data_IF_466892377932
#
_entry.id   IF_466892377932
#
_cell.length_a   1.000
_cell.length_b   1.000
_cell.length_c   1.000
_cell.angle_alpha   90.00
_cell.angle_beta   90.00
_cell.angle_gamma   90.00
#
_symmetry.space_group_name_H-M   'P 1'
#
loop_
_entity.id
_entity.type
_entity.pdbx_description
1 polymer ?
#
# COMPACT_ATOMS: atom_id res chain seq x y z
N UNK A 1 44.33 -37.39 -46.15
CA UNK A 1 43.88 -37.98 -44.98
C UNK A 1 44.13 -36.87 -44.22
N UNK A 2 42.90 -35.87 -43.49
CA UNK A 2 43.18 -35.37 -41.76
C UNK A 2 41.85 -34.47 -41.68
N UNK A 3 41.20 -36.06 -40.84
CA UNK A 3 39.81 -35.46 -39.85
C UNK A 3 40.93 -35.24 -38.80
N UNK A 4 40.44 -34.09 -38.14
CA UNK A 4 40.44 -33.27 -36.49
C UNK A 4 40.35 -32.00 -36.84
N UNK A 5 38.91 -31.57 -36.18
CA UNK A 5 38.71 -30.15 -35.44
C UNK A 5 37.51 -29.96 -35.65
N UNK A 6 36.92 -30.77 -34.84
CA UNK A 6 35.54 -30.51 -34.41
C UNK A 6 34.98 -30.79 -32.91
N UNK A 7 35.19 -31.28 -32.07
CA UNK A 7 34.74 -31.77 -30.41
C UNK A 7 35.81 -31.05 -29.74
N UNK A 8 36.47 -29.65 -30.07
CA UNK A 8 37.04 -29.13 -28.56
C UNK A 8 36.01 -28.09 -28.16
N UNK A 9 35.57 -27.24 -29.27
CA UNK A 9 34.54 -26.38 -28.99
C UNK A 9 32.95 -26.33 -28.62
N UNK A 10 32.84 -27.57 -28.80
CA UNK A 10 31.64 -28.15 -28.36
C UNK A 10 31.53 -28.80 -26.99
N UNK A 11 32.70 -29.25 -26.12
CA UNK A 11 32.94 -29.11 -25.06
C UNK A 11 32.80 -28.25 -23.84
N UNK A 12 33.62 -27.20 -23.70
CA UNK A 12 34.04 -26.17 -23.61
C UNK A 12 32.82 -25.43 -23.55
N UNK A 13 31.73 -25.01 -24.53
CA UNK A 13 30.29 -24.36 -24.41
C UNK A 13 29.40 -25.18 -23.81
N UNK A 14 29.18 -26.61 -23.32
CA UNK A 14 28.46 -27.12 -22.82
C UNK A 14 28.96 -27.07 -21.28
N UNK A 15 30.14 -27.09 -20.98
CA UNK A 15 30.88 -26.59 -19.45
C UNK A 15 30.24 -25.31 -19.42
N UNK A 16 30.36 -24.38 -20.27
CA UNK A 16 30.08 -22.95 -19.51
C UNK A 16 29.05 -23.19 -19.27
N UNK A 17 28.00 -23.37 -20.08
CA UNK A 17 26.01 -23.15 -20.02
C UNK A 17 25.62 -24.27 -18.56
N UNK A 18 26.43 -25.28 -18.95
CA UNK A 18 26.33 -25.84 -17.29
C UNK A 18 26.63 -24.84 -15.88
N UNK A 19 27.96 -24.42 -15.91
CA UNK A 19 28.15 -23.46 -15.02
C UNK A 19 27.52 -22.69 -14.95
N UNK A 20 26.97 -21.81 -15.98
CA UNK A 20 25.89 -20.69 -15.27
C UNK A 20 24.96 -21.43 -15.16
N UNK A 21 24.30 -21.88 -15.33
CA UNK A 21 23.06 -22.84 -14.74
C UNK A 21 23.26 -23.07 -13.35
N UNK A 22 24.43 -23.25 -12.99
CA UNK A 22 24.27 -23.58 -11.81
C UNK A 22 24.54 -22.67 -10.69
N UNK A 23 25.01 -21.44 -11.53
CA UNK A 23 25.23 -20.46 -10.62
C UNK A 23 23.67 -19.80 -10.58
N UNK A 24 23.29 -19.61 -11.83
CA UNK A 24 21.74 -18.96 -11.90
C UNK A 24 21.13 -19.71 -10.77
N UNK A 25 21.20 -21.22 -10.77
CA UNK A 25 20.19 -21.34 -9.63
C UNK A 25 20.53 -21.74 -8.45
N UNK A 26 22.24 -21.29 -7.94
CA UNK A 26 22.02 -20.95 -6.59
C UNK A 26 21.94 -19.29 -6.76
N UNK A 27 21.64 -18.17 -7.56
CA UNK A 27 21.24 -16.85 -7.13
C UNK A 27 19.56 -16.95 -6.47
N UNK A 28 19.22 -17.95 -7.42
CA UNK A 28 17.51 -18.06 -7.14
C UNK A 28 16.97 -18.61 -5.91
N UNK A 29 18.13 -20.02 -5.19
CA UNK A 29 17.76 -20.26 -4.23
C UNK A 29 18.50 -19.23 -2.92
N UNK A 30 19.14 -18.19 -3.08
CA UNK A 30 19.70 -17.39 -2.43
C UNK A 30 18.15 -16.59 -2.17
N UNK A 31 17.66 -16.26 -3.04
CA UNK A 31 16.57 -15.10 -3.39
C UNK A 31 15.49 -15.66 -2.71
N UNK A 32 14.83 -17.04 -3.07
CA UNK A 32 14.40 -17.22 -2.25
C UNK A 32 14.35 -17.51 -0.66
N UNK A 33 15.67 -18.06 -0.26
CA UNK A 33 16.12 -17.25 1.24
C UNK A 33 16.10 -15.92 1.77
N UNK A 34 16.49 -15.43 0.71
CA UNK A 34 16.44 -13.82 1.23
C UNK A 34 14.74 -13.02 1.46
N UNK A 35 13.84 -13.24 0.97
CA UNK A 35 12.24 -13.32 0.34
C UNK A 35 12.24 -14.21 1.44
N UNK A 36 12.12 -15.20 2.37
CA UNK A 36 11.74 -16.36 3.38
C UNK A 36 11.97 -15.44 4.79
N UNK A 37 13.27 -14.83 5.07
CA UNK A 37 13.63 -14.05 5.75
C UNK A 37 12.95 -12.78 5.85
N UNK A 38 12.98 -11.94 5.13
CA UNK A 38 12.13 -10.99 4.92
C UNK A 38 10.13 -11.11 5.60
N UNK A 39 10.13 -12.05 4.96
CA UNK A 39 8.57 -12.49 5.34
C UNK A 39 8.00 -12.99 6.83
N UNK A 40 9.41 -13.74 7.83
CA UNK A 40 9.76 -13.64 8.89
C UNK A 40 10.04 -12.66 9.49
N UNK A 41 10.50 -11.30 9.22
CA UNK A 41 11.38 -10.30 9.76
C UNK A 41 9.76 -9.54 10.27
N UNK A 42 9.09 -9.47 8.63
CA UNK A 42 7.77 -8.53 8.67
C UNK A 42 6.73 -9.10 10.05
N UNK A 43 6.82 -10.41 10.27
CA UNK A 43 5.58 -11.13 10.89
C UNK A 43 6.49 -10.57 12.51
N UNK A 44 7.87 -10.66 12.82
CA UNK A 44 8.33 -10.56 14.14
C UNK A 44 7.74 -9.44 14.10
N UNK A 45 8.12 -8.10 13.51
CA UNK A 45 7.77 -6.24 13.16
C UNK A 45 6.31 -6.08 13.71
N UNK A 46 5.39 -7.04 13.12
CA UNK A 46 4.22 -6.93 13.48
C UNK A 46 3.86 -7.36 15.02
N UNK A 47 4.51 -8.19 15.30
CA UNK A 47 4.24 -9.09 16.70
C UNK A 47 4.56 -7.66 17.56
N UNK A 48 5.92 -6.78 17.65
CA UNK A 48 6.41 -6.24 18.37
C UNK A 48 5.70 -5.17 18.50
N UNK A 49 4.72 -4.34 17.25
CA UNK A 49 4.24 -3.13 16.94
C UNK A 49 2.78 -4.07 17.94
N UNK A 50 2.44 -4.76 17.64
CA UNK A 50 1.01 -5.59 18.57
C UNK A 50 1.19 -5.09 19.79
N UNK A 51 2.41 -5.04 20.94
CA UNK A 51 2.22 -4.85 22.03
C UNK A 51 3.07 -3.34 22.48
N UNK A 52 3.26 -2.51 21.63
CA UNK A 52 3.29 -1.20 22.22
C UNK A 52 2.48 -0.49 22.49
N UNK A 53 1.60 -0.41 23.48
CA UNK A 53 0.34 0.35 24.20
C UNK A 53 0.96 1.44 24.21
N UNK A 54 0.54 2.49 22.75
CA UNK A 54 1.08 4.12 23.09
C UNK A 54 0.10 4.53 24.05
N UNK A 55 0.57 5.79 24.32
CA UNK A 55 -0.44 6.73 24.87
C UNK A 55 -0.79 7.71 24.10
N UNK A 56 -2.25 8.26 23.77
CA UNK A 56 -2.66 9.39 23.23
C UNK A 56 -2.35 9.51 21.82
N UNK A 57 -2.34 9.12 20.91
CA UNK A 57 -2.70 9.09 19.49
C UNK A 57 -2.55 8.12 18.09
N UNK A 58 -3.68 7.47 18.64
CA UNK A 58 -3.86 6.48 17.66
C UNK A 58 -4.18 6.85 16.11
N UNK A 59 -3.81 6.30 15.35
CA UNK A 59 -4.68 6.73 13.69
C UNK A 59 -5.78 6.32 13.67
N UNK A 60 -6.68 7.24 13.62
CA UNK A 60 -8.33 6.55 13.54
C UNK A 60 -8.79 6.98 12.17
N UNK A 61 -9.62 6.01 11.42
CA UNK A 61 -9.92 6.14 10.11
C UNK A 61 -11.54 6.81 10.44
N UNK A 62 -11.45 8.29 10.28
CA UNK A 62 -12.82 9.40 10.49
C UNK A 62 -12.83 10.00 9.68
N UNK A 63 -14.74 10.35 9.50
CA UNK A 63 -14.52 11.83 8.50
C UNK A 63 -14.44 12.92 8.72
N UNK A 64 -14.41 12.82 10.25
CA UNK A 64 -13.46 14.27 10.50
C UNK A 64 -12.41 14.79 10.10
N UNK A 65 -11.46 13.98 9.74
CA UNK A 65 -10.17 14.25 9.29
C UNK A 65 -9.90 14.50 7.76
N UNK A 66 -10.96 14.68 6.91
CA UNK A 66 -11.57 14.63 5.61
C UNK A 66 -11.12 16.44 5.84
N UNK A 67 -10.41 16.75 4.93
CA UNK A 67 -10.76 18.29 4.85
C UNK A 67 -10.61 18.74 2.75
N UNK A 68 -10.77 17.72 2.74
CA UNK A 68 -10.92 17.99 0.84
C UNK A 68 -12.17 16.78 0.50
N UNK A 69 -12.86 17.13 -0.57
CA UNK A 69 -13.65 16.56 -1.15
C UNK A 69 -12.95 15.52 -1.95
N UNK A 70 -13.51 14.12 -1.51
CA UNK A 70 -12.62 13.27 -2.07
C UNK A 70 -14.03 12.23 -3.37
N UNK A 71 -13.97 12.38 -4.64
CA UNK A 71 -15.13 12.39 -5.80
C UNK A 71 -14.29 11.02 -6.81
N UNK A 72 -15.08 10.16 -6.93
CA UNK A 72 -14.18 8.85 -7.93
C UNK A 72 -14.73 9.80 -9.36
N UNK A 73 -13.42 9.56 -10.34
CA UNK A 73 -14.05 9.73 -12.07
C UNK A 73 -14.71 9.25 -11.99
N UNK A 74 -15.79 9.96 -12.87
CA UNK A 74 -16.81 9.22 -13.80
C UNK A 74 -16.25 8.66 -15.06
N UNK A 75 -16.04 7.32 -15.24
CA UNK A 75 -15.64 6.65 -16.51
C UNK A 75 -15.75 5.19 -16.53
N UNK A 76 -17.05 5.36 -17.18
CA UNK A 76 -17.92 3.78 -17.81
C UNK A 76 -16.67 2.26 -17.58
N UNK A 77 -16.85 1.28 -16.65
CA UNK A 77 -18.07 1.12 -15.53
C UNK A 77 -18.51 1.80 -14.62
N UNK A 78 -17.23 2.26 -14.18
CA UNK A 78 -17.25 3.50 -12.71
C UNK A 78 -18.11 4.92 -13.06
N UNK A 79 -18.92 5.25 -12.01
CA UNK A 79 -19.81 6.14 -11.72
C UNK A 79 -18.96 6.98 -10.95
N UNK A 80 -19.41 8.01 -10.91
CA UNK A 80 -19.02 9.32 -9.84
C UNK A 80 -19.48 8.89 -8.22
N UNK A 81 -18.81 8.84 -7.32
CA UNK A 81 -19.10 8.76 -5.98
C UNK A 81 -18.37 9.34 -4.69
N UNK A 82 -19.16 10.37 -3.78
CA UNK A 82 -18.53 11.25 -2.89
C UNK A 82 -18.14 10.45 -1.94
N UNK A 83 -16.89 10.00 -1.69
CA UNK A 83 -16.15 9.33 -0.40
C UNK A 83 -16.48 9.57 0.42
N UNK A 84 -16.84 11.17 1.02
CA UNK A 84 -17.02 11.67 2.01
C UNK A 84 -18.09 11.70 2.57
N UNK A 85 -19.31 11.45 1.78
CA UNK A 85 -20.28 11.07 2.42
C UNK A 85 -20.81 9.64 2.67
N UNK A 86 -20.01 9.14 1.77
CA UNK A 86 -20.22 7.56 1.95
C UNK A 86 -19.41 7.44 3.39
N UNK A 87 -18.43 7.89 3.76
CA UNK A 87 -17.50 7.43 4.90
C UNK A 87 -18.50 8.19 6.07
N UNK A 88 -19.01 9.35 6.12
CA UNK A 88 -19.57 9.80 7.16
C UNK A 88 -21.09 9.30 7.37
N UNK A 89 -21.84 8.67 6.62
CA UNK A 89 -22.96 7.17 6.47
C UNK A 89 -22.40 5.85 7.06
N UNK A 90 -20.99 6.00 7.44
CA UNK A 90 -20.79 4.64 7.65
C UNK A 90 -20.56 4.09 8.86
N UNK A 91 -21.24 3.08 9.26
CA UNK A 91 -20.69 2.29 10.42
C UNK A 91 -20.31 0.54 10.56
N UNK A 92 -18.90 1.23 11.17
CA UNK A 92 -18.17 -0.24 11.59
C UNK A 92 -18.32 -1.24 11.98
N UNK A 93 -18.70 -2.76 11.71
CA UNK A 93 -19.10 -3.97 12.40
C UNK A 93 -18.34 -4.02 13.48
N UNK A 94 -18.89 -4.71 14.55
CA UNK A 94 -17.87 -5.03 15.65
C UNK A 94 -16.72 -5.85 15.37
N UNK A 95 -16.82 -6.86 14.31
CA UNK A 95 -16.07 -7.30 14.14
C UNK A 95 -14.63 -6.93 13.29
N UNK A 96 -15.02 -5.77 12.55
CA UNK A 96 -13.52 -5.01 12.20
C UNK A 96 -13.54 -3.60 13.25
N UNK A 97 -13.90 -3.02 13.70
CA UNK A 97 -13.99 -2.50 14.63
C UNK A 97 -12.54 -2.14 15.67
N UNK A 98 -12.11 -3.54 16.18
CA UNK A 98 -10.93 -3.66 16.69
C UNK A 98 -9.39 -3.13 15.74
N UNK A 99 -9.65 -3.32 14.52
CA UNK A 99 -8.25 -2.89 13.83
C UNK A 99 -8.80 -1.66 12.57
N UNK A 100 -7.99 -0.96 12.52
CA UNK A 100 -8.33 0.25 11.49
C UNK A 100 -7.84 -0.39 9.83
N UNK A 101 -6.91 -1.23 9.88
CA UNK A 101 -6.69 -1.78 8.47
C UNK A 101 -8.16 -2.74 8.15
N UNK A 102 -8.77 -3.27 9.31
CA UNK A 102 -9.87 -4.17 8.73
C UNK A 102 -11.43 -3.13 8.20
N UNK A 103 -11.34 -1.78 9.38
CA UNK A 103 -12.00 -0.96 8.99
C UNK A 103 -12.01 -0.31 7.70
N UNK A 104 -10.70 0.05 7.32
CA UNK A 104 -10.22 0.03 5.72
C UNK A 104 -10.50 -0.47 4.88
N UNK A 105 -9.97 -2.21 5.35
CA UNK A 105 -11.05 -2.91 3.68
C UNK A 105 -12.32 -2.76 3.55
N UNK A 106 -13.02 -3.26 5.05
CA UNK A 106 -14.58 -3.55 5.01
C UNK A 106 -15.38 -2.18 4.32
N UNK A 107 -14.76 -0.84 4.78
CA UNK A 107 -15.00 0.14 3.76
C UNK A 107 -14.74 0.17 2.63
N UNK A 108 -13.36 -0.12 1.99
CA UNK A 108 -13.25 0.10 0.47
C UNK A 108 -14.32 -1.21 -0.23
N UNK A 109 -14.47 -2.30 0.77
CA UNK A 109 -15.76 -3.51 0.04
C UNK A 109 -17.18 -2.72 -0.04
N UNK A 110 -17.75 -1.94 0.44
CA UNK A 110 -18.84 -0.63 0.44
C UNK A 110 -18.73 0.03 -0.33
N UNK A 111 -17.25 1.11 -0.84
CA UNK A 111 -16.96 1.19 -1.96
C UNK A 111 -17.22 0.09 -3.14
N UNK A 112 -16.63 -0.75 -3.02
CA UNK A 112 -16.62 -1.09 -4.40
C UNK A 112 -18.16 -1.69 -5.19
N UNK A 113 -18.86 -2.26 -3.84
CA UNK A 113 -20.12 -2.45 -4.72
C UNK A 113 -21.12 -1.24 -5.04
N UNK A 114 -20.87 -0.09 -4.88
CA UNK A 114 -21.41 1.39 -5.35
C UNK A 114 -20.49 2.00 -6.91
N UNK A 115 -19.39 1.38 -6.86
CA UNK A 115 -18.23 2.35 -7.65
C UNK A 115 -18.80 2.44 -8.95
N UNK A 116 -19.31 0.68 -9.43
CA UNK A 116 -19.44 0.56 -10.65
C UNK A 116 -20.98 0.73 -11.09
N UNK A 117 -21.43 1.45 -12.14
CA UNK A 117 -22.81 1.48 -13.12
C UNK A 117 -23.12 1.10 -14.17
N UNK A 118 -24.16 0.85 -14.57
CA UNK A 118 -25.69 0.34 -13.90
C UNK A 118 -25.47 -0.70 -13.45
N UNK A 119 -24.65 -2.21 -13.78
CA UNK A 119 -24.54 -3.12 -12.79
C UNK A 119 -23.34 -3.37 -11.83
N UNK A 120 -23.27 -3.20 -10.52
CA UNK A 120 -22.08 -3.26 -9.53
C UNK A 120 -21.47 -4.57 -9.92
N UNK A 121 -21.99 -5.91 -10.22
CA UNK A 121 -21.09 -6.87 -10.25
C UNK A 121 -19.95 -6.56 -11.08
N UNK A 122 -20.14 -5.41 -11.82
CA UNK A 122 -18.95 -5.51 -12.86
C UNK A 122 -17.19 -4.95 -12.24
N UNK A 123 -17.72 -4.87 -10.59
CA UNK A 123 -16.70 -4.52 -10.38
C UNK A 123 -15.29 -5.95 -10.20
N UNK A 124 -16.06 -7.05 -10.35
CA UNK A 124 -15.59 -8.37 -9.98
C UNK A 124 -15.03 -8.69 -11.58
N UNK A 125 -14.80 -7.71 -12.50
CA UNK A 125 -13.92 -8.10 -13.71
C UNK A 125 -12.31 -7.23 -13.47
N UNK A 126 -12.67 -6.86 -12.44
CA UNK A 126 -11.52 -6.02 -11.94
C UNK A 126 -10.53 -6.51 -11.35
N UNK A 127 -9.16 -6.28 -10.55
CA UNK A 127 -8.36 -6.72 -10.15
C UNK A 127 -7.24 -5.56 -9.62
N UNK A 128 -6.80 -5.51 -8.48
CA UNK A 128 -5.35 -4.56 -7.97
C UNK A 128 -4.39 -5.37 -8.02
N UNK A 129 -3.28 -5.48 -8.91
CA UNK A 129 -2.10 -6.15 -8.80
C UNK A 129 -1.31 -5.48 -7.62
N UNK A 130 -0.98 -6.19 -6.70
CA UNK A 130 0.47 -5.67 -5.57
C UNK A 130 1.57 -6.26 -6.45
N UNK A 131 1.62 -7.24 -7.22
CA UNK A 131 2.88 -8.02 -7.89
C UNK A 131 2.51 -8.12 -9.42
N UNK A 132 3.45 -8.88 -9.88
CA UNK A 132 3.25 -9.50 -11.52
C UNK A 132 2.76 -10.48 -11.69
N UNK A 133 2.34 -10.98 -10.45
CA UNK A 133 2.33 -12.84 -10.21
C UNK A 133 0.72 -12.67 -10.41
N UNK A 134 -0.79 -12.61 -11.28
CA UNK A 134 -1.54 -12.63 -11.21
C UNK A 134 -2.45 -14.10 -11.01
N UNK A 135 -3.03 -14.50 -9.75
CA UNK A 135 -3.82 -15.95 -9.87
C UNK A 135 -4.96 -16.15 -11.04
N UNK A 136 -5.42 -14.82 -11.51
CA UNK A 136 -6.76 -14.27 -12.02
C UNK A 136 -5.72 -13.72 -13.59
N UNK A 137 -5.42 -14.28 -14.68
CA UNK A 137 -4.88 -13.16 -15.74
C UNK A 137 -6.14 -12.78 -16.57
N UNK A 138 -7.64 -13.51 -16.42
CA UNK A 138 -8.22 -12.35 -17.41
C UNK A 138 -8.79 -11.38 -16.63
N UNK A 139 -9.04 -11.38 -15.79
CA UNK A 139 -9.56 -10.08 -15.20
C UNK A 139 -8.54 -8.25 -15.46
N UNK A 140 -9.46 -7.59 -15.63
CA UNK A 140 -8.56 -6.48 -16.03
C UNK A 140 -7.79 -5.25 -14.33
N UNK A 141 -7.18 -4.96 -14.71
CA UNK A 141 -6.54 -3.55 -13.60
C UNK A 141 -7.71 -2.68 -13.43
N UNK A 142 -7.82 -2.40 -11.96
CA UNK A 142 -8.06 -1.27 -11.55
C UNK A 142 -7.82 0.14 -12.45
N UNK A 143 -8.63 1.16 -12.79
CA UNK A 143 -7.98 2.10 -13.08
C UNK A 143 -7.71 2.90 -11.98
N UNK A 144 -6.19 3.49 -12.82
CA UNK A 144 -5.20 4.47 -11.97
C UNK A 144 -6.16 5.04 -11.22
N UNK A 145 -6.82 6.07 -11.76
CA UNK A 145 -7.38 7.24 -11.45
C UNK A 145 -7.99 6.87 -10.51
N UNK A 146 -8.58 5.63 -10.33
CA UNK A 146 -9.71 4.89 -9.28
C UNK A 146 -8.63 4.52 -7.75
N UNK A 147 -7.72 4.05 -8.23
CA UNK A 147 -6.21 3.78 -7.53
C UNK A 147 -5.75 4.83 -6.38
N UNK A 148 -5.48 5.97 -7.56
CA UNK A 148 -5.25 7.16 -6.64
C UNK A 148 -6.31 7.78 -6.10
N UNK A 149 -7.39 8.34 -6.01
CA UNK A 149 -8.45 8.67 -5.58
C UNK A 149 -8.66 8.07 -4.52
N UNK A 150 -8.51 6.58 -4.14
CA UNK A 150 -8.95 5.55 -3.03
C UNK A 150 -7.57 5.73 -2.29
N UNK A 151 -6.02 5.70 -2.66
CA UNK A 151 -5.07 6.00 -1.73
C UNK A 151 -5.17 7.23 -1.17
N UNK A 152 -5.58 8.91 -1.80
CA UNK A 152 -5.80 9.96 -1.20
C UNK A 152 -6.24 10.18 -0.19
N UNK A 153 -7.90 9.68 -0.47
CA UNK A 153 -8.85 9.41 0.44
C UNK A 153 -8.66 8.78 1.50
N UNK A 154 -8.07 7.16 1.43
CA UNK A 154 -7.77 6.77 2.79
C UNK A 154 -6.41 7.74 3.98
N UNK A 155 -5.47 7.90 3.03
CA UNK A 155 -4.79 8.83 3.75
C UNK A 155 -4.68 9.89 4.25
N UNK A 156 -6.01 10.70 3.98
CA UNK A 156 -6.93 11.84 4.52
C UNK A 156 -7.85 11.46 5.35
N UNK A 157 -8.50 10.24 5.69
CA UNK A 157 -9.11 10.00 6.26
C UNK A 157 -8.36 9.20 7.93
N UNK A 158 -7.29 8.95 7.58
CA UNK A 158 -5.78 8.79 8.97
C UNK A 158 -5.79 10.00 8.64
N UNK A 159 -5.82 11.20 8.78
CA UNK A 159 -5.04 12.33 8.84
C UNK A 159 -3.33 12.34 8.99
N UNK A 160 -3.46 11.73 7.38
CA UNK A 160 -2.14 11.75 6.69
C UNK A 160 -1.42 11.98 5.32
N UNK A 161 -3.13 12.67 4.81
CA UNK A 161 -2.89 13.43 3.28
C UNK A 161 -2.39 14.87 3.46
N UNK A 162 -1.77 14.78 5.04
CA UNK A 162 -1.04 16.60 4.55
C UNK A 162 -0.14 16.61 3.60
N UNK A 163 -0.13 17.89 2.97
CA UNK A 163 1.37 18.36 1.95
C UNK A 163 2.18 18.35 2.78
N UNK A 164 2.05 19.12 4.27
CA UNK A 164 3.06 19.38 4.75
C UNK A 164 3.96 18.10 5.24
N UNK A 165 3.41 16.40 5.56
CA UNK A 165 3.45 15.48 6.14
C UNK A 165 4.95 15.01 5.01
N UNK A 166 6.02 14.78 5.01
CA UNK A 166 7.00 14.96 4.47
C UNK A 166 7.92 15.11 4.85
N UNK A 167 9.06 14.03 4.75
CA UNK A 167 10.58 14.15 5.26
C UNK A 167 11.11 15.18 4.95
N UNK A 168 11.30 15.62 3.41
CA UNK A 168 11.92 16.64 3.08
C UNK A 168 11.49 18.11 3.36
N UNK A 169 10.01 17.45 3.99
CA UNK A 169 10.05 19.73 4.58
C UNK A 169 9.88 19.84 5.71
N UNK A 170 9.99 18.74 6.79
CA UNK A 170 10.63 19.04 8.51
C UNK A 170 11.10 20.29 8.88
N UNK A 171 12.58 20.61 7.82
CA UNK A 171 13.23 21.82 8.55
C UNK A 171 12.34 23.14 7.92
N UNK A 172 11.80 23.32 6.69
CA UNK A 172 10.95 23.91 6.10
C UNK A 172 9.73 24.48 7.22
N UNK A 173 9.39 23.13 7.38
CA UNK A 173 7.72 23.47 7.89
C UNK A 173 7.93 24.12 9.87
N UNK A 174 9.55 23.75 10.30
CA UNK A 174 9.67 24.06 11.53
C UNK A 174 10.04 25.54 11.60
N UNK A 175 11.21 26.02 10.69
CA UNK A 175 11.64 26.92 10.44
C UNK A 175 10.50 27.87 9.98
N UNK A 176 9.27 27.94 9.17
CA UNK A 176 8.27 29.10 8.89
C UNK A 176 7.50 28.57 9.81
N UNK A 177 7.42 27.48 10.95
CA UNK A 177 6.37 27.49 11.98
C UNK A 177 5.46 27.27 11.74
N UNK A 178 4.63 26.49 10.37
CA UNK A 178 3.25 26.33 9.58
C UNK A 178 2.40 26.20 10.65
N UNK A 179 0.68 26.39 10.53
CA UNK A 179 -0.56 26.24 11.12
C UNK A 179 -0.35 24.48 11.63
N UNK A 180 0.21 23.99 10.67
CA UNK A 180 0.91 22.20 10.51
C UNK A 180 0.95 21.94 11.53
N UNK A 181 2.60 22.59 11.64
CA UNK A 181 3.79 22.45 12.77
C UNK A 181 3.53 22.40 13.99
N UNK A 182 2.51 23.98 14.09
CA UNK A 182 1.87 24.94 15.68
C UNK A 182 0.85 23.36 15.99
N UNK A 183 0.17 22.97 14.92
CA UNK A 183 -1.01 21.90 15.54
C UNK A 183 -0.56 20.51 16.23
N UNK A 184 0.98 20.24 16.04
CA UNK A 184 1.04 18.95 15.99
C UNK A 184 1.79 18.94 17.81
N UNK A 185 1.89 19.98 18.29
CA UNK A 185 2.27 20.35 20.07
C UNK A 185 2.51 21.27 20.52
N UNK A 186 2.88 21.53 21.86
CA UNK A 186 3.02 22.80 22.30
C UNK A 186 4.46 23.10 22.53
N UNK A 187 5.52 22.17 22.45
CA UNK A 187 6.65 22.18 22.08
C UNK A 187 7.41 22.00 21.21
N UNK A 188 8.61 22.08 20.64
CA UNK A 188 9.11 22.07 19.43
C UNK A 188 9.45 20.45 19.28
N UNK A 189 9.81 19.70 20.46
CA UNK A 189 10.36 18.05 20.49
C UNK A 189 8.93 17.42 20.86
N UNK A 190 7.81 17.85 21.30
CA UNK A 190 6.31 17.00 20.85
C UNK A 190 6.16 17.00 19.48
N UNK A 191 6.37 18.44 18.99
CA UNK A 191 5.79 18.34 17.51
C UNK A 191 6.81 17.74 16.84
N UNK A 192 8.30 17.73 16.85
CA UNK A 192 9.31 16.95 15.85
C UNK A 192 8.71 15.31 16.64
N UNK A 193 8.74 15.03 17.27
CA UNK A 193 8.24 13.15 18.09
C UNK A 193 6.93 13.15 17.15
N UNK A 194 5.86 13.79 17.17
CA UNK A 194 4.45 13.91 16.49
C UNK A 194 4.74 13.52 15.14
N UNK A 195 5.61 14.72 14.61
CA UNK A 195 5.82 14.45 13.03
C UNK A 195 6.62 13.26 12.71
N UNK A 196 7.35 13.01 13.51
CA UNK A 196 8.98 11.59 12.96
C UNK A 196 7.04 10.13 13.56
N UNK A 197 6.29 10.38 14.12
CA UNK A 197 5.20 9.16 14.30
C UNK A 197 4.44 9.17 13.18
N UNK A 198 3.84 10.52 13.07
CA UNK A 198 3.00 10.56 11.84
C UNK A 198 3.34 10.24 10.01
N UNK A 199 4.83 10.50 9.87
CA UNK A 199 5.40 10.12 8.78
C UNK A 199 6.01 8.73 8.61
N UNK A 200 6.52 7.91 9.97
CA UNK A 200 6.37 6.10 10.00
C UNK A 200 4.73 5.84 9.60
N UNK A 201 3.78 6.46 10.18
CA UNK A 201 2.38 5.69 10.15
C UNK A 201 2.14 5.84 8.67
N UNK A 202 2.25 7.19 8.01
CA UNK A 202 2.00 7.47 6.81
C UNK A 202 2.56 6.26 5.34
N UNK A 203 4.13 6.19 5.67
CA UNK A 203 5.03 5.05 5.26
C UNK A 203 4.02 3.82 5.36
N UNK A 204 3.87 3.37 6.61
CA UNK A 204 3.34 1.97 6.79
C UNK A 204 1.84 1.96 6.58
N UNK A 205 0.74 3.21 6.23
CA UNK A 205 -0.40 2.99 5.16
C UNK A 205 -0.28 3.62 4.21
N UNK A 206 1.08 3.80 3.23
CA UNK A 206 1.23 3.70 2.11
C UNK A 206 1.21 2.47 1.28
N UNK A 207 2.10 1.71 1.87
CA UNK A 207 2.16 0.31 1.55
C UNK A 207 0.75 -0.51 1.96
N UNK A 208 0.25 -0.28 3.06
CA UNK A 208 -0.94 -0.74 3.45
C UNK A 208 -2.11 -1.02 2.37
N UNK A 209 -2.84 0.45 2.14
CA UNK A 209 -3.99 1.11 1.20
C UNK A 209 -3.96 -0.60 0.65
N UNK A 210 -2.48 -0.39 -0.31
CA UNK A 210 -2.89 -1.32 -1.69
C UNK A 210 -3.23 -2.52 -1.69
N UNK A 211 -2.77 -3.30 -0.41
CA UNK A 211 -3.36 -4.58 -0.06
C UNK A 211 -4.69 -5.03 0.50
N UNK A 212 -5.13 -3.74 1.51
CA UNK A 212 -6.52 -3.78 1.47
C UNK A 212 -7.36 -2.86 0.13
N UNK A 213 -6.84 -2.54 -0.87
CA UNK A 213 -7.94 -2.24 -2.46
C UNK A 213 -7.77 -3.47 -2.92
N UNK A 214 -6.48 -4.71 -2.95
CA UNK A 214 -6.34 -5.83 -3.60
C UNK A 214 -7.69 -6.94 -2.57
N UNK A 215 -7.64 -7.09 -1.49
CA UNK A 215 -8.05 -7.63 -0.84
C UNK A 215 -9.90 -7.43 -0.29
N UNK A 216 -10.41 -6.47 -0.99
CA UNK A 216 -11.47 -5.44 -1.00
C UNK A 216 -12.07 -6.52 -2.27
N UNK A 217 -11.28 -6.64 -3.51
CA UNK A 217 -12.01 -6.83 -5.07
C UNK A 217 -12.06 -8.69 -4.68
#
# INVERSE_FOLDING_TARGET
MYRLRGKVGFVTLKHLNQHCSLQVNLLLTKNRDLESQIHVLRQICNKLTSGISESSSTISFSPDNLKKQHITKRSSPFKELNLNELLAGYTAPSRVKHKTSLVINDFLRVIFRQVCGPDPSDIWNFAHRTSNVSRKPDLQDLPESIVITLNDFVLDALSLGNEDLEGYRLNSIRSLRTSYWISLGTSDEEREKKFNYLLEQKTFYCGQIRTCIAEAL
#
